data_IF_629239812545
#
_entry.id   IF_629239812545
#
_cell.length_a   1.000
_cell.length_b   1.000
_cell.length_c   1.000
_cell.angle_alpha   90.00
_cell.angle_beta   90.00
_cell.angle_gamma   90.00
#
_symmetry.space_group_name_H-M   'P 1'
#
loop_
_entity.id
_entity.type
_entity.pdbx_description
1 polymer ?
#
# COMPACT_ATOMS: atom_id res chain seq x y z
N UNK A 1 -9.81 61.50 48.58
CA UNK A 1 -10.44 61.42 47.35
C UNK A 1 -9.35 60.31 47.04
N UNK A 2 -10.45 59.74 45.86
CA UNK A 2 -10.29 58.21 45.29
C UNK A 2 -9.04 58.30 44.09
N UNK A 3 -8.12 57.68 43.61
CA UNK A 3 -7.53 57.22 42.80
C UNK A 3 -8.10 56.79 41.61
N UNK A 4 -8.41 56.56 40.87
CA UNK A 4 -8.81 55.93 39.39
C UNK A 4 -8.18 55.07 39.17
N UNK A 5 -8.93 53.68 39.18
CA UNK A 5 -8.14 52.42 38.77
C UNK A 5 -7.73 52.69 37.06
N UNK A 6 -6.94 51.74 36.97
CA UNK A 6 -6.45 51.47 35.40
C UNK A 6 -6.86 50.03 35.57
N UNK A 7 -7.89 50.09 34.68
CA UNK A 7 -8.73 48.84 34.13
C UNK A 7 -7.41 48.06 32.85
N UNK A 8 -7.48 46.82 33.33
CA UNK A 8 -6.75 45.73 33.01
C UNK A 8 -7.19 45.17 31.64
N UNK A 9 -6.60 46.03 30.52
CA UNK A 9 -6.16 45.40 29.38
C UNK A 9 -5.57 44.05 29.61
N UNK A 10 -6.27 43.34 30.12
CA UNK A 10 -5.79 41.90 29.90
C UNK A 10 -6.41 40.97 28.76
N UNK A 11 -5.24 40.69 28.08
CA UNK A 11 -5.07 39.20 27.51
C UNK A 11 -6.27 38.90 26.88
N UNK A 12 -6.89 38.87 25.93
CA UNK A 12 -7.27 37.62 24.78
C UNK A 12 -6.19 37.16 24.42
N UNK A 13 -5.51 36.55 25.13
CA UNK A 13 -4.04 35.11 24.68
C UNK A 13 -5.27 34.18 23.99
N UNK A 14 -5.53 34.56 22.41
CA UNK A 14 -6.24 33.87 21.67
C UNK A 14 -5.19 32.47 21.99
N UNK A 15 -5.86 31.60 22.53
CA UNK A 15 -5.79 30.07 22.63
C UNK A 15 -5.91 29.55 21.13
N UNK A 16 -4.61 29.87 20.17
CA UNK A 16 -4.36 29.00 18.91
C UNK A 16 -4.89 27.65 18.87
N UNK A 17 -6.01 27.56 18.46
CA UNK A 17 -6.56 26.02 19.07
C UNK A 17 -5.77 25.19 17.62
N UNK A 18 -6.03 24.22 17.94
CA UNK A 18 -5.03 23.15 17.12
C UNK A 18 -5.53 23.11 15.62
N UNK A 19 -4.77 22.82 14.54
CA UNK A 19 -5.38 23.66 13.27
C UNK A 19 -6.41 22.25 12.63
N UNK A 20 -7.42 23.05 12.16
CA UNK A 20 -8.55 22.60 11.54
C UNK A 20 -8.53 22.37 10.28
N UNK A 21 -8.93 21.06 9.49
CA UNK A 21 -8.82 20.72 8.11
C UNK A 21 -9.99 20.52 7.59
N UNK A 22 -10.89 21.42 7.19
CA UNK A 22 -12.55 20.51 6.84
C UNK A 22 -12.50 20.32 5.09
N UNK A 23 -12.42 19.03 4.88
CA UNK A 23 -13.00 18.71 3.86
C UNK A 23 -14.06 18.98 3.11
N UNK A 24 -14.28 20.26 1.95
CA UNK A 24 -15.61 20.02 1.39
C UNK A 24 -16.53 19.39 0.75
N UNK A 25 -15.33 18.39 -0.13
CA UNK A 25 -15.56 17.04 -0.75
C UNK A 25 -14.09 16.68 -0.99
N UNK A 26 -13.94 15.30 -1.18
CA UNK A 26 -13.08 14.18 -1.26
C UNK A 26 -12.66 13.70 -2.73
N UNK A 27 -13.58 13.47 -3.40
CA UNK A 27 -13.60 13.01 -4.64
C UNK A 27 -12.75 13.50 -5.83
N UNK A 28 -12.41 12.96 -7.08
CA UNK A 28 -11.77 13.62 -8.19
C UNK A 28 -12.80 14.86 -8.59
N UNK A 29 -12.44 15.81 -9.51
CA UNK A 29 -12.96 17.04 -10.16
C UNK A 29 -13.90 16.48 -10.71
N UNK A 30 -14.79 15.63 -10.97
CA UNK A 30 -15.94 15.41 -11.50
C UNK A 30 -17.04 14.63 -10.50
N UNK A 31 -16.18 14.66 -9.17
CA UNK A 31 -16.99 13.89 -8.11
C UNK A 31 -17.21 12.60 -8.28
N UNK A 32 -17.66 11.61 -7.35
CA UNK A 32 -17.83 10.28 -7.37
C UNK A 32 -19.48 10.06 -6.37
N UNK A 33 -20.24 9.22 -7.82
CA UNK A 33 -20.40 8.76 -9.03
C UNK A 33 -20.13 10.27 -9.95
N UNK A 34 -19.32 10.31 -11.13
CA UNK A 34 -19.33 10.74 -11.82
C UNK A 34 -20.60 10.85 -12.94
N UNK A 35 -20.89 12.33 -13.31
CA UNK A 35 -21.86 12.33 -14.14
C UNK A 35 -21.80 12.02 -15.26
N UNK A 36 -23.19 11.08 -15.88
CA UNK A 36 -22.55 10.02 -17.13
C UNK A 36 -22.27 9.03 -17.59
N UNK A 37 -21.13 8.58 -16.06
CA UNK A 37 -20.50 7.86 -16.36
C UNK A 37 -21.57 6.07 -15.74
N UNK A 38 -21.34 5.24 -16.09
CA UNK A 38 -21.93 3.96 -16.22
C UNK A 38 -21.00 2.51 -15.91
N UNK A 39 -20.11 2.96 -15.43
CA UNK A 39 -18.90 1.84 -14.98
C UNK A 39 -19.77 0.90 -13.85
N UNK A 40 -19.13 -0.23 -13.29
CA UNK A 40 -19.75 -1.07 -12.26
C UNK A 40 -19.23 -0.09 -10.72
N UNK A 41 -18.23 0.93 -10.84
CA UNK A 41 -18.11 1.63 -9.78
C UNK A 41 -19.21 3.19 -9.47
N UNK A 42 -19.56 3.41 -10.44
CA UNK A 42 -20.23 4.91 -10.36
C UNK A 42 -22.38 4.06 -9.87
N UNK A 43 -22.08 3.66 -10.94
CA UNK A 43 -23.24 2.41 -11.02
C UNK A 43 -23.92 2.41 -9.78
N UNK A 44 -23.35 2.04 -8.64
CA UNK A 44 -23.83 1.33 -7.37
C UNK A 44 -23.77 2.75 -6.50
N UNK A 45 -23.51 3.80 -6.64
CA UNK A 45 -23.47 4.93 -5.52
C UNK A 45 -24.73 5.72 -5.92
N UNK A 46 -25.46 7.07 -5.01
CA UNK A 46 -26.71 7.66 -5.44
C UNK A 46 -25.76 9.05 -6.16
N UNK A 47 -26.46 9.81 -6.98
CA UNK A 47 -25.38 10.78 -7.17
C UNK A 47 -24.97 11.83 -6.16
N UNK A 48 -23.88 12.57 -6.29
CA UNK A 48 -23.53 13.46 -5.32
C UNK A 48 -22.69 12.51 -3.69
N UNK A 49 -22.64 11.51 -3.79
CA UNK A 49 -22.04 10.47 -2.80
C UNK A 49 -20.72 11.16 -2.40
N UNK A 50 -19.92 11.56 -3.15
CA UNK A 50 -18.53 12.35 -2.94
C UNK A 50 -18.37 13.65 -3.82
N UNK A 51 -18.47 14.79 -3.36
CA UNK A 51 -18.53 15.79 -4.05
C UNK A 51 -17.00 16.41 -4.34
N UNK A 52 -16.38 16.81 -5.49
CA UNK A 52 -15.50 17.25 -6.46
C UNK A 52 -14.41 18.19 -5.05
N UNK A 53 -13.07 17.49 -4.89
CA UNK A 53 -12.31 17.62 -4.27
C UNK A 53 -12.63 19.04 -3.48
N UNK A 54 -12.45 19.22 -2.18
CA UNK A 54 -12.12 20.60 -1.87
C UNK A 54 -11.48 20.93 0.01
N UNK A 55 -11.00 22.09 0.46
CA UNK A 55 -10.56 21.74 1.94
C UNK A 55 -10.70 23.32 1.88
N UNK A 56 -10.56 23.72 3.71
CA UNK A 56 -10.88 24.85 3.86
C UNK A 56 -9.72 24.68 5.37
N UNK A 57 -8.92 25.24 5.30
CA UNK A 57 -8.36 25.55 6.47
C UNK A 57 -8.20 26.30 7.74
N UNK A 58 -8.77 26.04 9.01
CA UNK A 58 -9.40 26.82 10.27
C UNK A 58 -10.60 27.68 9.25
N UNK A 59 -10.95 27.33 8.40
CA UNK A 59 -12.17 28.39 7.99
C UNK A 59 -11.99 28.97 7.12
N UNK A 60 -10.69 29.58 6.96
CA UNK A 60 -10.24 30.84 6.10
C UNK A 60 -9.31 30.69 5.14
N UNK A 61 -8.32 29.35 5.07
CA UNK A 61 -7.75 29.47 3.68
C UNK A 61 -8.13 28.12 3.24
N UNK A 62 -8.70 28.52 1.92
CA UNK A 62 -8.91 27.16 1.10
C UNK A 62 -7.51 26.89 -0.02
N UNK A 63 -8.14 25.65 -0.39
CA UNK A 63 -7.39 24.88 -1.12
C UNK A 63 -7.80 25.47 -3.04
N UNK A 64 -6.67 25.76 -3.91
CA UNK A 64 -4.84 25.77 -3.68
C UNK A 64 -4.64 26.98 -2.81
N UNK A 65 -3.87 27.15 -1.96
CA UNK A 65 -2.73 27.68 -1.05
C UNK A 65 -2.13 28.89 -1.36
N UNK A 66 -3.24 30.08 -1.73
CA UNK A 66 -3.13 30.80 -2.50
C UNK A 66 -3.67 32.31 -1.63
N UNK A 67 -3.44 33.64 -1.61
CA UNK A 67 -3.45 34.66 -0.78
C UNK A 67 -3.86 34.39 0.79
N UNK A 68 -3.27 34.05 1.32
CA UNK A 68 -2.48 33.60 2.71
C UNK A 68 -2.75 34.90 3.73
N UNK A 69 -3.68 34.53 4.85
CA UNK A 69 -3.38 35.45 5.59
C UNK A 69 -2.55 35.48 6.25
N UNK A 70 -2.60 36.10 7.37
CA UNK A 70 -1.01 36.58 8.15
C UNK A 70 -0.98 35.40 9.15
N UNK A 71 0.29 34.82 9.59
CA UNK A 71 0.51 33.59 10.16
C UNK A 71 0.77 32.34 9.08
N UNK A 72 -0.04 32.43 8.30
CA UNK A 72 -0.06 31.40 7.24
C UNK A 72 1.04 31.03 6.05
N UNK A 73 2.38 29.69 5.89
CA UNK A 73 2.46 29.89 4.95
C UNK A 73 2.49 28.93 3.95
N UNK A 74 3.44 29.17 2.89
CA UNK A 74 2.85 27.92 1.57
C UNK A 74 4.09 27.61 1.73
N UNK A 75 4.33 25.88 1.38
CA UNK A 75 5.55 25.59 1.35
C UNK A 75 5.37 24.16 -0.01
N UNK A 76 6.35 23.86 -0.32
CA UNK A 76 6.07 22.57 -1.48
C UNK A 76 5.44 22.98 -2.56
N UNK A 77 6.03 23.98 -3.42
CA UNK A 77 5.85 24.70 -4.34
C UNK A 77 4.12 25.17 -4.40
N UNK A 78 3.26 25.30 -3.48
CA UNK A 78 2.05 25.61 -3.05
C UNK A 78 0.73 24.47 -2.75
N UNK A 79 2.01 23.20 -2.49
CA UNK A 79 1.12 21.83 -1.93
C UNK A 79 1.12 21.58 -0.32
N UNK A 80 1.93 22.71 0.44
CA UNK A 80 2.13 22.56 1.67
C UNK A 80 2.08 23.55 2.17
N UNK A 81 1.08 23.95 3.20
CA UNK A 81 0.83 24.90 4.14
C UNK A 81 1.68 24.63 5.85
N UNK A 82 2.34 25.71 6.17
CA UNK A 82 2.73 25.73 7.90
C UNK A 82 1.44 26.86 8.10
N UNK A 83 1.02 26.47 9.13
CA UNK A 83 -0.34 27.22 9.97
C UNK A 83 0.41 27.74 11.03
N UNK A 84 -0.48 29.19 11.58
CA UNK A 84 0.06 30.15 13.26
C UNK A 84 0.44 28.64 13.91
N UNK A 85 -0.29 27.49 13.88
CA UNK A 85 0.16 26.88 15.63
C UNK A 85 1.45 26.35 15.21
N UNK A 86 2.48 26.28 13.99
CA UNK A 86 3.32 25.67 13.56
C UNK A 86 2.92 23.89 13.40
N UNK A 87 1.77 23.71 13.17
CA UNK A 87 1.11 22.29 12.22
C UNK A 87 1.54 22.76 10.91
N UNK A 88 1.99 21.38 10.21
CA UNK A 88 2.13 21.71 8.41
C UNK A 88 0.98 20.75 7.65
N UNK A 89 0.28 21.20 6.72
CA UNK A 89 0.03 20.32 5.46
C UNK A 89 0.50 20.11 4.68
N UNK A 90 0.20 18.83 4.17
CA UNK A 90 0.64 18.44 2.39
C UNK A 90 -0.91 18.29 1.91
N UNK A 91 -1.16 18.82 0.18
CA UNK A 91 -1.75 18.81 -0.53
C UNK A 91 -1.65 18.45 -1.32
N UNK A 92 -1.33 16.85 -1.83
CA UNK A 92 -0.80 16.28 -2.62
C UNK A 92 -2.27 15.05 -4.12
N UNK A 93 -2.40 15.95 -5.28
CA UNK A 93 -3.02 15.61 -5.90
C UNK A 93 -2.41 14.56 -6.87
N UNK A 94 -3.32 14.37 -7.62
CA UNK A 94 -2.58 12.86 -8.86
C UNK A 94 -1.41 13.57 -9.18
N UNK A 95 -1.95 14.70 -10.24
CA UNK A 95 -0.68 15.20 -11.26
C UNK A 95 -0.05 15.60 -10.78
N UNK A 96 0.49 15.69 -9.52
CA UNK A 96 1.36 16.55 -8.93
C UNK A 96 2.59 15.10 -7.99
N UNK A 97 3.91 15.62 -8.14
CA UNK A 97 5.13 14.45 -8.08
C UNK A 97 5.02 14.88 -6.50
N UNK A 98 5.58 13.97 -5.71
CA UNK A 98 6.06 14.13 -4.10
C UNK A 98 7.10 15.16 -4.33
N UNK A 99 7.00 16.44 -3.34
CA UNK A 99 7.67 17.43 -3.39
C UNK A 99 9.65 16.92 -2.71
N UNK A 100 10.51 17.22 -3.60
CA UNK A 100 11.54 16.65 -3.23
C UNK A 100 12.22 17.42 -2.34
N UNK A 101 12.02 18.85 -1.62
CA UNK A 101 12.00 19.74 -0.62
C UNK A 101 10.94 19.55 0.17
N UNK A 102 11.25 19.27 1.26
CA UNK A 102 9.99 20.00 2.35
C UNK A 102 10.37 20.40 3.78
N UNK A 103 9.36 20.58 4.39
CA UNK A 103 9.84 20.75 6.11
C UNK A 103 10.20 19.54 6.52
N UNK A 104 10.59 19.22 7.98
CA UNK A 104 10.94 18.25 8.23
C UNK A 104 9.87 16.91 8.78
N UNK A 105 8.44 17.49 8.81
CA UNK A 105 7.56 16.34 9.18
C UNK A 105 5.92 17.00 8.37
N UNK A 106 5.10 16.38 8.12
CA UNK A 106 3.61 16.89 8.05
C UNK A 106 2.91 16.39 9.01
N UNK A 107 2.05 17.13 9.55
CA UNK A 107 0.96 16.80 10.65
C UNK A 107 -0.22 16.02 9.77
N UNK A 108 -0.63 16.28 8.51
CA UNK A 108 -1.56 15.83 7.77
C UNK A 108 -1.38 16.31 6.13
N UNK A 109 -1.68 15.10 5.78
CA UNK A 109 -1.28 14.81 4.82
C UNK A 109 -2.73 14.45 3.59
N UNK A 110 -3.16 15.12 2.76
CA UNK A 110 -4.42 14.92 2.29
C UNK A 110 -3.43 14.41 0.81
N UNK A 111 -3.92 13.05 0.03
CA UNK A 111 -2.99 12.53 -0.93
C UNK A 111 -3.99 11.42 -2.30
N UNK A 112 -3.92 11.54 -3.16
CA UNK A 112 -4.56 10.88 -4.00
C UNK A 112 -3.82 9.93 -4.21
N UNK A 113 -4.13 8.44 -3.86
CA UNK A 113 -3.46 7.37 -3.81
C UNK A 113 -4.16 5.91 -4.65
N UNK A 114 -5.11 6.34 -5.31
CA UNK A 114 -5.85 5.16 -5.81
C UNK A 114 -5.21 4.49 -7.10
N UNK A 115 -4.17 5.61 -7.61
CA UNK A 115 -3.27 4.76 -8.80
C UNK A 115 -1.68 4.76 -8.60
N UNK A 116 -1.05 5.38 -7.65
CA UNK A 116 0.14 5.65 -7.01
C UNK A 116 0.34 5.89 -5.71
N UNK A 117 0.04 4.72 -5.07
CA UNK A 117 0.16 4.48 -3.47
C UNK A 117 1.39 4.61 -2.75
N UNK A 118 2.42 3.88 -3.92
CA UNK A 118 3.95 4.41 -3.25
C UNK A 118 4.44 5.75 -3.02
N UNK A 119 3.58 6.56 -3.72
CA UNK A 119 3.83 8.36 -3.08
C UNK A 119 3.92 8.08 -1.25
N UNK A 120 3.30 7.41 -1.07
CA UNK A 120 2.80 7.47 0.57
C UNK A 120 4.23 6.74 1.35
N UNK A 121 4.79 5.94 0.24
CA UNK A 121 5.89 5.10 0.88
C UNK A 121 6.97 5.39 0.82
N UNK A 122 7.27 6.57 -0.03
CA UNK A 122 8.28 7.79 -0.56
C UNK A 122 8.16 8.55 0.40
N UNK A 123 7.03 9.47 0.93
CA UNK A 123 6.82 10.63 2.01
C UNK A 123 7.06 9.83 2.97
N UNK A 124 7.09 8.41 3.47
CA UNK A 124 7.52 8.10 4.85
C UNK A 124 9.05 7.71 4.63
N UNK A 125 9.68 7.27 3.45
CA UNK A 125 11.23 6.70 3.42
C UNK A 125 12.25 8.35 3.59
N UNK A 126 11.33 9.70 3.29
CA UNK A 126 11.73 10.74 3.21
C UNK A 126 11.50 11.38 4.79
N UNK A 127 11.03 10.44 5.34
CA UNK A 127 10.44 10.92 6.87
C UNK A 127 9.38 12.14 6.86
N UNK A 128 9.10 12.57 5.89
CA UNK A 128 8.13 13.38 5.99
C UNK A 128 6.70 13.07 6.45
N UNK A 129 6.49 11.89 6.66
CA UNK A 129 5.13 11.04 7.13
C UNK A 129 5.65 9.93 7.85
N UNK A 130 5.12 9.79 8.80
CA UNK A 130 5.41 9.13 10.27
C UNK A 130 4.21 8.43 10.91
N UNK A 131 3.91 7.81 12.24
CA UNK A 131 3.32 7.01 12.34
C UNK A 131 2.00 8.24 13.28
N UNK A 132 2.38 9.54 13.75
CA UNK A 132 1.64 10.41 14.26
C UNK A 132 0.98 11.50 13.08
N UNK A 133 1.49 10.95 11.79
CA UNK A 133 1.01 11.85 10.45
C UNK A 133 -0.70 11.49 10.48
N UNK A 134 -1.41 12.23 10.11
CA UNK A 134 -3.02 11.97 9.66
C UNK A 134 -2.92 11.80 8.20
N UNK A 135 -2.89 10.50 7.35
CA UNK A 135 -2.93 10.35 6.12
C UNK A 135 -4.58 9.91 5.59
N UNK A 136 -5.03 11.26 5.10
CA UNK A 136 -6.57 10.64 4.23
C UNK A 136 -6.37 11.21 2.63
N UNK A 137 -6.93 9.80 2.11
CA UNK A 137 -7.16 9.81 0.92
C UNK A 137 -8.08 11.01 0.05
N UNK A 138 -7.51 11.91 -0.75
CA UNK A 138 -8.59 12.33 -1.28
C UNK A 138 -8.39 12.07 -3.29
N UNK A 139 -9.16 12.93 -4.08
CA UNK A 139 -9.26 12.95 -5.52
C UNK A 139 -9.84 11.02 -5.47
N UNK A 140 -11.02 10.91 -4.90
CA UNK A 140 -11.47 9.53 -5.14
C UNK A 140 -12.57 9.71 -6.03
N UNK A 141 -12.51 8.26 -6.97
CA UNK A 141 -12.95 8.16 -8.48
C UNK A 141 -13.31 6.84 -8.54
N UNK A 142 -14.07 6.55 -9.79
CA UNK A 142 -14.40 5.14 -10.44
C UNK A 142 -13.08 4.60 -10.66
N UNK A 143 -11.61 5.02 -10.56
CA UNK A 143 -10.68 4.17 -10.34
C UNK A 143 -10.51 3.48 -9.62
N UNK A 144 -11.89 3.22 -8.09
CA UNK A 144 -11.77 2.17 -7.17
C UNK A 144 -13.48 1.78 -7.85
N UNK A 145 -13.33 0.29 -7.29
CA UNK A 145 -14.64 -0.52 -7.90
C UNK A 145 -15.63 -0.47 -6.39
N UNK A 146 -15.49 0.00 -5.39
CA UNK A 146 -16.44 0.26 -4.41
C UNK A 146 -15.79 1.17 -3.04
N UNK A 147 -16.49 1.28 -2.19
CA UNK A 147 -16.10 2.14 -0.74
C UNK A 147 -15.62 1.07 -0.55
N UNK A 148 -16.27 -0.32 0.03
CA UNK A 148 -15.36 -1.61 0.57
C UNK A 148 -13.78 -2.01 0.06
N UNK A 149 -13.67 -1.53 -1.26
CA UNK A 149 -12.56 -1.70 -1.55
C UNK A 149 -11.50 -0.69 -1.58
N UNK A 150 -12.04 0.12 -1.38
CA UNK A 150 -11.44 1.89 -0.98
C UNK A 150 -10.83 1.27 0.30
N UNK A 151 -11.79 1.37 1.33
CA UNK A 151 -11.62 0.63 2.64
C UNK A 151 -10.60 -0.20 3.02
N UNK A 152 -10.36 -1.54 2.27
CA UNK A 152 -9.60 -2.42 2.27
C UNK A 152 -8.57 -2.06 1.96
N UNK A 153 -8.12 -1.27 0.75
CA UNK A 153 -6.69 -0.25 0.56
C UNK A 153 -5.88 0.52 1.38
N UNK A 154 -6.93 1.11 2.01
CA UNK A 154 -6.92 2.51 2.76
C UNK A 154 -6.00 1.69 4.28
N UNK A 155 -6.96 0.55 4.35
CA UNK A 155 -6.20 0.13 5.56
C UNK A 155 -4.95 -0.45 5.18
N UNK A 156 -4.47 -0.99 4.25
CA UNK A 156 -2.98 -1.86 3.99
C UNK A 156 -1.95 -0.74 4.00
N UNK A 157 -2.50 0.47 3.61
CA UNK A 157 -1.43 1.12 3.43
C UNK A 157 -1.53 2.81 4.96
N UNK A 158 -2.11 2.66 5.96
CA UNK A 158 -2.74 3.34 7.15
C UNK A 158 -2.83 4.72 6.80
N UNK A 159 -3.90 4.85 5.99
CA UNK A 159 -4.26 6.03 5.38
C UNK A 159 -5.97 6.02 6.03
N UNK A 160 -6.83 6.93 5.86
CA UNK A 160 -8.63 7.17 6.10
C UNK A 160 -8.79 7.30 5.29
N UNK A 161 -10.12 6.93 4.60
CA UNK A 161 -11.26 7.45 3.73
C UNK A 161 -12.10 8.46 4.41
N UNK A 162 -12.69 9.59 4.33
CA UNK A 162 -13.50 10.00 5.44
C UNK A 162 -14.51 10.32 4.48
N UNK A 163 -15.81 10.58 4.88
CA UNK A 163 -17.04 11.39 4.03
C UNK A 163 -16.47 13.01 3.68
N UNK A 164 -17.81 13.95 2.72
CA UNK A 164 -17.54 14.91 3.06
C UNK A 164 -17.79 15.77 3.97
N UNK A 165 -17.88 16.91 4.41
CA UNK A 165 -17.43 17.64 5.49
C UNK A 165 -17.01 17.29 6.28
N UNK A 166 -16.01 16.14 6.88
CA UNK A 166 -15.23 15.89 7.49
C UNK A 166 -14.25 16.60 7.85
N UNK A 167 -14.09 17.29 9.62
CA UNK A 167 -12.77 17.76 10.03
C UNK A 167 -11.97 16.74 10.32
N UNK A 168 -10.49 17.29 9.85
CA UNK A 168 -9.56 16.60 10.48
C UNK A 168 -8.70 18.04 10.94
N UNK A 169 -7.52 16.72 12.16
CA UNK A 169 -6.63 17.63 13.10
C UNK A 169 -5.58 16.83 13.27
N UNK A 170 -4.40 17.50 13.59
CA UNK A 170 -2.80 16.67 14.38
C UNK A 170 -3.67 15.99 15.32
N UNK A 171 -3.45 14.67 15.31
CA UNK A 171 -3.85 13.10 16.08
C UNK A 171 -5.21 12.74 16.53
N UNK A 172 -5.65 13.45 14.81
CA UNK A 172 -6.90 12.26 14.48
C UNK A 172 -5.84 10.74 14.41
N UNK A 173 -6.99 9.88 15.35
CA UNK A 173 -6.79 8.42 15.57
C UNK A 173 -6.46 7.83 13.77
N UNK A 174 -5.37 7.01 13.53
CA UNK A 174 -5.48 6.58 12.25
C UNK A 174 -5.36 5.11 12.25
N UNK A 175 -5.89 4.21 11.13
CA UNK A 175 -5.58 3.04 11.47
C UNK A 175 -4.32 2.59 11.50
N UNK A 176 -4.27 1.63 12.65
CA UNK A 176 -3.16 0.67 11.96
C UNK A 176 -2.41 -0.08 10.91
N UNK A 177 -1.60 0.41 10.12
CA UNK A 177 -0.88 -0.35 8.67
C UNK A 177 -1.08 -1.86 8.73
N UNK A 178 -2.00 -2.28 8.17
CA UNK A 178 -2.59 -3.98 7.75
C UNK A 178 -1.52 -4.73 6.39
N UNK A 179 -1.01 -3.96 6.06
CA UNK A 179 0.14 -4.08 4.56
C UNK A 179 0.74 -5.24 4.79
N UNK A 180 1.61 -4.24 5.40
CA UNK A 180 3.19 -4.88 6.45
C UNK A 180 3.12 -5.63 7.55
N UNK A 181 1.77 -5.95 8.14
CA UNK A 181 1.68 -7.02 9.17
C UNK A 181 1.64 -8.34 9.31
N UNK A 182 2.82 -9.12 9.36
CA UNK A 182 2.70 -10.24 9.58
C UNK A 182 2.93 -10.88 8.34
N UNK A 183 2.71 -11.86 8.26
CA UNK A 183 2.46 -12.80 6.78
C UNK A 183 1.41 -13.41 5.83
N UNK A 184 1.68 -12.97 4.91
CA UNK A 184 0.68 -13.01 4.01
C UNK A 184 0.63 -14.19 2.86
N UNK A 185 -0.10 -14.91 2.45
CA UNK A 185 -0.27 -15.85 1.26
C UNK A 185 -0.75 -15.58 0.60
N UNK A 186 -0.76 -15.74 -0.81
CA UNK A 186 -2.10 -15.06 -1.95
C UNK A 186 -1.59 -16.05 -3.05
N UNK A 187 -2.42 -17.05 -3.46
CA UNK A 187 -2.40 -17.75 -4.18
C UNK A 187 -3.69 -17.79 -4.76
N UNK A 188 -3.37 -18.50 -6.16
CA UNK A 188 -4.17 -18.00 -7.50
C UNK A 188 -3.74 -18.47 -8.58
N UNK A 189 -4.39 -18.83 -9.83
CA UNK A 189 -4.26 -19.21 -10.78
C UNK A 189 -3.27 -18.66 -11.50
N UNK A 190 -2.62 -18.54 -13.24
CA UNK A 190 -2.06 -17.74 -14.29
C UNK A 190 -2.96 -16.63 -14.15
N UNK A 191 -2.41 -15.22 -14.10
CA UNK A 191 -2.77 -14.22 -14.69
C UNK A 191 -4.30 -13.84 -13.97
N UNK A 192 -4.37 -14.30 -12.41
CA UNK A 192 -5.25 -13.84 -11.30
C UNK A 192 -5.33 -12.70 -11.14
N UNK A 193 -4.37 -12.10 -11.15
CA UNK A 193 -4.12 -10.75 -10.64
C UNK A 193 -3.11 -10.97 -9.07
N UNK A 194 -2.56 -12.11 -8.31
CA UNK A 194 -1.71 -12.48 -7.24
C UNK A 194 -0.78 -11.25 -7.36
N UNK A 195 -0.17 -11.23 -7.94
CA UNK A 195 1.05 -10.61 -7.90
C UNK A 195 0.94 -9.03 -7.80
N UNK A 196 0.14 -8.20 -8.51
CA UNK A 196 -0.26 -7.10 -8.42
C UNK A 196 -0.92 -6.93 -6.75
N UNK A 197 -1.58 -7.82 -6.50
CA UNK A 197 -2.38 -7.47 -5.39
C UNK A 197 -1.37 -7.84 -4.20
N UNK A 198 -0.09 -8.71 -4.54
CA UNK A 198 0.91 -8.72 -3.66
C UNK A 198 1.74 -7.30 -3.69
N UNK A 199 1.78 -6.80 -4.62
CA UNK A 199 2.87 -5.41 -4.82
C UNK A 199 1.70 -4.30 -4.17
N UNK A 200 0.34 -4.34 -4.36
CA UNK A 200 -0.48 -3.20 -3.99
C UNK A 200 -0.13 -3.36 -1.98
N UNK A 201 -0.22 -4.94 -1.63
CA UNK A 201 0.23 -4.78 -0.36
C UNK A 201 0.90 -4.09 0.54
N UNK A 202 2.22 -3.87 -0.26
CA UNK A 202 3.42 -3.03 0.29
C UNK A 202 3.97 -2.23 -0.39
N UNK A 203 2.72 -1.52 -1.19
CA UNK A 203 3.15 -0.22 -1.77
C UNK A 203 3.67 1.19 -1.44
N UNK A 204 2.64 1.17 0.08
CA UNK A 204 2.82 2.13 0.79
C UNK A 204 3.80 1.67 1.84
N UNK A 205 4.95 0.98 1.71
CA UNK A 205 5.82 0.74 2.45
C UNK A 205 6.79 1.34 2.23
N UNK A 206 8.01 1.86 3.08
CA UNK A 206 8.74 3.52 3.22
C UNK A 206 10.61 2.11 2.24
N UNK A 207 10.40 0.52 2.65
CA UNK A 207 11.45 0.09 1.82
C UNK A 207 11.01 -1.08 2.29
N UNK A 208 11.02 -1.86 1.11
CA UNK A 208 10.53 -3.53 0.35
C UNK A 208 11.42 -3.90 -0.10
N UNK A 209 11.92 -5.36 0.23
CA UNK A 209 12.59 -6.35 -0.57
C UNK A 209 12.30 -7.53 -1.46
N UNK A 210 11.89 -6.82 -2.88
CA UNK A 210 11.56 -8.08 -3.78
C UNK A 210 12.86 -9.41 -4.04
N UNK A 211 11.72 -10.52 -4.03
CA UNK A 211 12.61 -11.34 -4.10
C UNK A 211 11.86 -12.35 -5.61
N UNK A 212 13.37 -12.24 -6.35
CA UNK A 212 12.44 -13.18 -7.51
C UNK A 212 13.57 -14.58 -7.58
N UNK A 213 12.20 -15.63 -7.57
CA UNK A 213 13.16 -16.26 -7.43
C UNK A 213 13.32 -17.26 -9.38
N UNK A 214 12.78 -17.04 -10.20
CA UNK A 214 12.72 -17.29 -11.34
C UNK A 214 13.89 -16.71 -11.98
N UNK A 215 14.32 -17.56 -13.45
CA UNK A 215 15.67 -17.45 -13.94
C UNK A 215 15.13 -16.16 -14.68
N UNK A 216 16.30 -15.05 -14.82
CA UNK A 216 16.35 -13.31 -15.67
C UNK A 216 15.59 -13.66 -17.09
N UNK A 217 15.11 -14.50 -17.37
CA UNK A 217 14.49 -14.63 -18.79
C UNK A 217 15.53 -14.45 -19.96
N UNK A 218 16.71 -15.08 -19.59
CA UNK A 218 17.47 -15.29 -20.69
C UNK A 218 16.97 -16.37 -21.79
N UNK A 219 16.75 -15.88 -23.08
CA UNK A 219 16.90 -17.15 -23.62
C UNK A 219 15.08 -17.20 -24.15
N UNK A 220 13.89 -16.97 -23.58
CA UNK A 220 12.93 -16.68 -23.44
C UNK A 220 11.98 -15.15 -23.49
N UNK A 221 11.83 -14.89 -24.79
CA UNK A 221 11.45 -13.58 -25.27
C UNK A 221 10.32 -13.27 -24.38
N UNK A 222 8.99 -14.08 -24.66
CA UNK A 222 7.52 -14.16 -24.06
C UNK A 222 8.30 -13.68 -22.63
N UNK A 223 8.74 -14.61 -21.53
CA UNK A 223 9.62 -14.60 -19.93
C UNK A 223 10.39 -13.47 -19.81
N UNK A 224 11.11 -12.69 -21.34
CA UNK A 224 11.85 -11.40 -20.43
C UNK A 224 10.65 -10.91 -20.74
N UNK A 225 10.04 -10.49 -21.20
CA UNK A 225 8.69 -9.31 -21.55
C UNK A 225 8.16 -9.09 -20.19
N UNK A 226 7.63 -10.53 -19.41
CA UNK A 226 6.75 -10.61 -18.43
C UNK A 226 7.73 -10.11 -17.22
N UNK A 227 8.45 -10.57 -17.34
CA UNK A 227 9.75 -10.26 -15.98
C UNK A 227 10.01 -8.61 -16.30
N UNK A 228 9.77 -8.10 -17.56
CA UNK A 228 10.39 -6.34 -17.27
C UNK A 228 8.98 -5.99 -16.97
N UNK A 229 7.38 -6.12 -17.41
CA UNK A 229 6.35 -5.82 -17.02
C UNK A 229 6.17 -5.50 -15.66
N UNK A 230 7.09 -6.53 -14.84
CA UNK A 230 7.07 -6.67 -13.34
C UNK A 230 7.91 -5.97 -12.83
N UNK A 231 8.44 -5.32 -13.40
CA UNK A 231 9.96 -4.71 -12.59
C UNK A 231 9.52 -3.00 -13.15
N UNK A 232 8.24 -2.67 -14.02
CA UNK A 232 8.23 -1.78 -14.24
C UNK A 232 7.27 -1.22 -13.99
N UNK A 233 6.58 -2.16 -12.88
CA UNK A 233 5.20 -1.72 -11.78
C UNK A 233 5.29 -1.32 -10.51
N UNK A 234 6.52 -2.16 -10.59
CA UNK A 234 6.53 -2.12 -8.95
C UNK A 234 7.81 -0.51 -8.89
N UNK A 235 7.21 -0.08 -7.38
CA UNK A 235 8.18 0.98 -6.89
C UNK A 235 9.43 1.30 -6.70
N UNK A 236 10.67 2.76 -7.40
CA UNK A 236 11.94 2.72 -7.75
C UNK A 236 12.58 2.02 -6.80
N UNK A 237 11.51 2.95 -5.96
CA UNK A 237 12.90 2.71 -4.53
C UNK A 237 12.75 1.29 -3.69
N UNK A 238 12.33 0.66 -4.01
CA UNK A 238 12.27 -1.15 -3.91
C UNK A 238 13.38 -2.16 -4.23
N UNK A 239 14.47 -2.71 -2.96
CA UNK A 239 14.96 -3.78 -3.75
C UNK A 239 14.93 -4.33 -4.47
N UNK A 240 15.82 -4.94 -5.22
CA UNK A 240 15.49 -6.65 -5.96
C UNK A 240 16.71 -7.30 -5.46
N UNK A 241 16.32 -8.52 -4.86
CA UNK A 241 17.02 -9.42 -4.78
C UNK A 241 17.05 -11.00 -5.83
N UNK A 242 17.50 -11.47 -6.48
CA UNK A 242 17.64 -12.75 -7.29
C UNK A 242 17.90 -13.62 -6.57
N UNK A 243 17.32 -14.80 -6.30
CA UNK A 243 17.91 -16.14 -5.23
C UNK A 243 16.66 -17.21 -5.35
N UNK A 244 17.24 -18.35 -4.95
CA UNK A 244 16.72 -19.44 -4.60
C UNK A 244 16.56 -19.95 -3.33
N UNK A 245 17.49 -19.20 -2.69
CA UNK A 245 17.95 -19.58 -1.07
C UNK A 245 16.99 -18.56 -0.49
N UNK A 246 15.60 -18.94 -0.52
CA UNK A 246 14.19 -18.34 0.11
C UNK A 246 14.49 -17.89 1.71
N UNK A 247 14.95 -19.55 2.04
CA UNK A 247 15.17 -19.37 3.85
C UNK A 247 16.53 -18.98 4.39
N UNK A 248 17.30 -18.85 3.91
CA UNK A 248 18.85 -17.52 3.94
C UNK A 248 18.37 -15.93 3.84
N UNK A 249 17.55 -15.84 2.67
CA UNK A 249 16.44 -14.58 2.61
C UNK A 249 15.58 -13.71 3.41
N UNK A 250 14.73 -15.01 3.76
CA UNK A 250 14.42 -14.56 4.96
C UNK A 250 14.83 -14.01 6.12
N UNK A 251 15.45 -15.12 6.99
CA UNK A 251 16.52 -14.64 8.11
C UNK A 251 17.62 -13.64 7.98
N UNK A 252 17.97 -13.32 6.83
CA UNK A 252 18.33 -12.05 6.71
C UNK A 252 17.77 -10.32 6.36
N UNK A 253 16.12 -10.53 6.06
CA UNK A 253 15.60 -9.60 6.16
C UNK A 253 15.60 -8.54 6.77
N UNK A 254 15.96 -7.45 6.36
CA UNK A 254 15.93 -6.09 7.34
C UNK A 254 14.37 -5.21 7.08
N UNK A 255 13.89 -5.80 5.92
CA UNK A 255 12.93 -4.95 5.34
C UNK A 255 11.79 -5.64 5.09
N UNK A 256 10.41 -5.50 5.19
CA UNK A 256 9.14 -6.52 4.37
C UNK A 256 10.06 -7.14 3.33
N UNK A 257 9.29 -7.94 3.08
CA UNK A 257 9.92 -8.92 1.81
C UNK A 257 8.63 -9.39 1.11
N UNK A 258 8.85 -8.81 0.08
CA UNK A 258 7.50 -9.41 -1.35
C UNK A 258 8.24 -10.99 -2.05
N UNK A 259 8.06 -11.90 -1.77
CA UNK A 259 8.29 -12.95 -2.50
C UNK A 259 7.54 -13.88 -3.83
N UNK A 260 7.75 -13.36 -5.14
CA UNK A 260 7.47 -14.02 -6.19
C UNK A 260 7.64 -14.61 -7.08
N UNK A 261 7.90 -15.68 -7.31
CA UNK A 261 6.71 -16.83 -7.31
C UNK A 261 7.17 -17.96 -6.27
N UNK A 262 6.20 -18.88 -5.53
CA UNK A 262 6.56 -20.00 -4.80
C UNK A 262 6.89 -21.27 -5.53
N UNK A 263 5.78 -21.34 -6.96
CA UNK A 263 5.90 -22.09 -7.63
C UNK A 263 7.09 -21.99 -8.66
N UNK A 264 7.48 -21.06 -8.89
CA UNK A 264 8.98 -21.24 -9.86
C UNK A 264 10.08 -21.20 -9.32
N UNK A 265 10.03 -20.53 -7.96
CA UNK A 265 10.78 -21.64 -6.63
C UNK A 265 10.81 -22.99 -6.38
N UNK A 266 10.08 -23.27 -6.66
CA UNK A 266 9.68 -25.24 -6.30
C UNK A 266 10.62 -25.50 -7.46
N UNK A 267 10.26 -25.39 -8.93
CA UNK A 267 10.55 -25.42 -10.19
C UNK A 267 12.04 -25.81 -10.50
N UNK A 268 12.86 -24.35 -9.39
CA UNK A 268 14.32 -24.30 -9.25
C UNK A 268 14.57 -25.55 -8.44
N UNK A 269 13.91 -25.52 -7.23
CA UNK A 269 14.38 -26.83 -6.14
C UNK A 269 14.60 -28.07 -7.11
N UNK A 270 13.22 -28.51 -7.73
CA UNK A 270 13.19 -29.61 -8.69
C UNK A 270 14.48 -29.83 -9.18
N UNK A 271 14.95 -28.90 -10.17
CA UNK A 271 15.70 -28.46 -11.44
C UNK A 271 17.23 -29.11 -10.77
N UNK A 272 17.38 -28.32 -8.96
CA UNK A 272 18.76 -28.53 -8.79
C UNK A 272 19.40 -29.96 -8.22
N UNK A 273 17.73 -30.23 -7.87
CA UNK A 273 18.33 -32.03 -7.54
C UNK A 273 17.86 -33.11 -8.12
N UNK A 274 17.47 -32.63 -9.43
CA UNK A 274 17.42 -33.88 -10.26
C UNK A 274 16.07 -34.48 -10.14
N UNK A 275 15.14 -33.91 -9.13
CA UNK A 275 14.29 -34.69 -8.44
C UNK A 275 12.72 -34.92 -9.20
N UNK A 276 12.94 -34.52 -10.47
CA UNK A 276 11.62 -34.69 -11.58
C UNK A 276 10.92 -36.33 -11.39
N UNK A 277 12.27 -36.96 -12.03
CA UNK A 277 12.54 -38.66 -11.95
C UNK A 277 13.24 -39.26 -10.79
N UNK A 278 14.33 -38.30 -9.56
CA UNK A 278 15.06 -38.82 -8.52
C UNK A 278 14.06 -39.02 -7.38
N UNK A 279 15.12 -39.13 -5.95
CA UNK A 279 14.69 -38.58 -5.24
C UNK A 279 13.98 -37.67 -4.37
N UNK A 280 13.08 -37.42 -4.09
CA UNK A 280 12.49 -36.02 -3.72
C UNK A 280 12.67 -35.36 -2.02
N UNK A 281 13.34 -36.05 -1.44
CA UNK A 281 13.78 -36.02 0.20
C UNK A 281 14.33 -34.68 0.27
N UNK A 282 15.20 -34.39 -0.61
CA UNK A 282 15.84 -32.92 -0.56
C UNK A 282 14.97 -31.93 -1.06
N UNK A 283 13.86 -31.82 -2.03
CA UNK A 283 13.42 -31.00 -2.08
C UNK A 283 12.34 -30.93 -0.33
N UNK A 284 11.50 -31.95 -0.42
CA UNK A 284 10.75 -31.83 1.10
C UNK A 284 11.60 -31.03 2.23
N UNK A 285 13.02 -31.12 2.25
CA UNK A 285 14.04 -30.63 3.09
C UNK A 285 14.08 -29.02 2.98
N UNK A 286 14.22 -28.61 1.30
CA UNK A 286 14.61 -27.20 1.27
C UNK A 286 12.64 -26.20 1.39
N UNK A 287 11.74 -27.37 1.06
CA UNK A 287 10.65 -26.68 1.47
C UNK A 287 10.19 -26.86 3.35
N UNK A 288 10.67 -27.31 3.93
CA UNK A 288 10.87 -27.55 5.16
C UNK A 288 11.24 -26.41 5.82
N UNK A 289 12.68 -26.15 5.50
CA UNK A 289 13.78 -24.88 5.73
C UNK A 289 13.07 -23.52 5.55
N UNK A 290 12.34 -23.89 3.90
CA UNK A 290 11.43 -22.17 3.96
C UNK A 290 10.39 -22.18 5.49
N UNK A 291 9.21 -23.62 4.97
CA UNK A 291 8.52 -22.77 6.27
C UNK A 291 8.89 -22.65 7.70
N UNK A 292 10.19 -23.18 8.46
CA UNK A 292 10.51 -22.88 9.44
C UNK A 292 11.31 -21.50 9.92
N UNK A 293 11.98 -20.62 8.53
CA UNK A 293 12.35 -19.84 8.44
C UNK A 293 11.09 -18.40 8.12
N UNK A 294 9.69 -18.90 7.45
CA UNK A 294 8.75 -18.46 7.48
C UNK A 294 8.09 -17.92 8.27
N UNK A 295 7.65 -18.86 9.90
CA UNK A 295 7.61 -19.32 10.82
C UNK A 295 7.91 -18.31 11.68
N UNK A 296 9.16 -17.74 11.91
CA UNK A 296 10.41 -17.07 12.58
C UNK A 296 10.60 -15.91 11.84
N UNK A 297 9.84 -15.42 11.10
CA UNK A 297 10.11 -14.17 10.77
C UNK A 297 9.75 -13.54 11.79
N UNK A 298 10.08 -12.36 12.19
CA UNK A 298 9.64 -10.96 12.51
C UNK A 298 9.53 -9.98 11.52
N UNK A 299 10.06 -9.74 10.43
CA UNK A 299 9.40 -8.90 9.44
C UNK A 299 8.71 -9.47 8.46
N UNK A 300 7.66 -7.97 8.13
CA UNK A 300 6.24 -9.09 7.23
C UNK A 300 6.61 -9.56 5.96
N UNK A 301 6.06 -10.77 6.13
CA UNK A 301 6.34 -11.70 4.50
C UNK A 301 5.06 -11.68 3.44
N UNK A 302 5.05 -11.27 2.53
CA UNK A 302 3.98 -11.40 1.48
C UNK A 302 4.54 -12.29 0.13
N UNK A 303 3.77 -13.31 0.18
CA UNK A 303 4.56 -14.27 -0.97
C UNK A 303 3.35 -15.05 -1.61
N UNK A 304 3.64 -14.66 -2.77
CA UNK A 304 2.35 -15.45 -4.26
C UNK A 304 3.22 -16.86 -4.57
N UNK A 305 1.70 -17.36 -4.87
CA UNK A 305 2.18 -18.77 -5.10
C UNK A 305 0.88 -19.02 -5.66
N UNK A 306 0.97 -19.79 -7.25
CA UNK A 306 0.23 -20.83 -7.94
C UNK A 306 -0.70 -21.51 -7.09
N UNK A 307 -2.36 -21.55 -7.34
CA UNK A 307 -2.93 -23.01 -7.16
C UNK A 307 -3.07 -23.67 -8.43
N UNK A 308 -2.50 -24.84 -8.06
CA UNK A 308 -2.48 -25.86 -9.19
C UNK A 308 -3.33 -27.29 -8.90
N UNK A 309 -3.82 -27.05 -7.24
CA UNK A 309 -4.76 -28.26 -7.34
C UNK A 309 -6.23 -28.07 -7.66
N UNK A 310 -6.25 -27.08 -8.44
CA UNK A 310 -8.09 -26.57 -8.61
C UNK A 310 -8.24 -27.54 -10.22
N UNK A 311 -7.14 -27.66 -10.67
CA UNK A 311 -7.33 -28.11 -12.41
C UNK A 311 -7.40 -29.58 -12.52
N UNK A 312 -7.33 -29.74 -14.03
CA UNK A 312 -7.13 -31.56 -14.26
C UNK A 312 -5.66 -31.95 -13.66
N UNK A 313 -5.76 -33.39 -13.43
CA UNK A 313 -4.76 -34.00 -12.70
C UNK A 313 -3.66 -33.79 -14.01
N UNK A 314 -2.56 -33.87 -13.60
CA UNK A 314 -1.29 -33.77 -14.92
C UNK A 314 -1.36 -35.44 -15.60
N UNK A 315 -1.09 -35.57 -16.77
CA UNK A 315 -1.02 -36.86 -17.07
C UNK A 315 0.65 -37.38 -17.09
N UNK A 316 1.59 -36.50 -16.82
CA UNK A 316 3.23 -36.79 -16.51
C UNK A 316 3.22 -36.92 -15.37
N UNK A 317 3.78 -37.85 -14.86
CA UNK A 317 4.15 -38.36 -13.15
C UNK A 317 5.40 -37.27 -12.64
N UNK A 318 5.96 -35.90 -13.37
CA UNK A 318 6.47 -35.11 -13.00
C UNK A 318 5.66 -33.98 -12.85
N UNK A 319 4.25 -33.51 -13.43
CA UNK A 319 3.34 -32.52 -13.28
C UNK A 319 2.96 -32.94 -12.20
N UNK A 320 2.31 -34.20 -11.47
CA UNK A 320 1.70 -34.82 -10.29
C UNK A 320 2.80 -34.66 -9.28
N UNK A 321 4.11 -34.93 -9.59
CA UNK A 321 4.72 -34.88 -8.13
C UNK A 321 5.03 -33.11 -8.02
N UNK A 322 4.98 -32.39 -8.82
CA UNK A 322 5.09 -30.69 -8.75
C UNK A 322 3.97 -29.96 -7.90
N UNK A 323 2.26 -30.80 -8.69
CA UNK A 323 1.53 -30.29 -8.28
C UNK A 323 1.11 -30.56 -6.44
N UNK A 324 1.61 -31.82 -6.34
CA UNK A 324 1.38 -32.32 -4.71
C UNK A 324 2.58 -31.43 -3.92
N UNK A 325 3.47 -31.18 -4.38
CA UNK A 325 4.47 -30.47 -3.75
C UNK A 325 4.34 -29.04 -3.34
N UNK A 326 3.95 -28.56 -4.21
CA UNK A 326 3.06 -27.33 -4.05
C UNK A 326 1.61 -26.72 -3.40
N UNK A 327 1.11 -27.89 -3.59
CA UNK A 327 0.18 -28.11 -2.64
C UNK A 327 -0.06 -27.84 -1.11
N UNK A 328 0.65 -28.84 -0.56
CA UNK A 328 2.21 -29.48 0.58
C UNK A 328 2.30 -28.04 1.04
N UNK A 329 2.98 -27.46 0.14
CA UNK A 329 3.73 -26.37 0.62
C UNK A 329 2.73 -25.26 0.81
N UNK A 330 1.95 -24.92 -0.29
CA UNK A 330 1.01 -23.99 0.24
C UNK A 330 0.20 -23.98 1.74
N UNK A 331 -0.22 -25.46 1.63
CA UNK A 331 -0.99 -25.67 3.06
C UNK A 331 -0.09 -25.56 4.27
N UNK A 332 1.05 -25.51 4.35
CA UNK A 332 1.98 -25.45 5.15
C UNK A 332 2.45 -24.21 5.66
N UNK A 333 2.61 -22.90 4.57
CA UNK A 333 2.60 -21.81 4.33
C UNK A 333 1.22 -21.26 4.97
N UNK A 334 0.38 -21.42 4.77
CA UNK A 334 -0.82 -21.12 5.44
C UNK A 334 -1.11 -21.25 6.32
N UNK A 335 -0.93 -21.89 7.29
CA UNK A 335 -0.77 -22.59 8.51
C UNK A 335 0.13 -21.44 9.20
N UNK A 336 0.68 -21.10 9.32
CA UNK A 336 2.36 -20.00 9.78
C UNK A 336 1.51 -18.50 8.85
N UNK A 337 0.22 -18.63 8.35
CA UNK A 337 0.11 -17.03 7.80
C UNK A 337 -1.03 -16.34 8.87
N UNK A 338 -0.70 -15.36 8.66
CA UNK A 338 -1.90 -14.48 9.36
C UNK A 338 -3.01 -13.94 8.73
N UNK A 339 -2.82 -13.46 7.01
CA UNK A 339 -3.62 -13.62 6.21
C UNK A 339 -3.35 -14.56 5.28
N UNK A 340 -4.54 -15.22 4.73
CA UNK A 340 -4.72 -16.32 3.63
C UNK A 340 -5.69 -15.78 2.74
N UNK A 341 -5.48 -15.69 0.63
CA UNK A 341 -6.21 -15.26 0.39
C UNK A 341 -6.19 -16.04 -1.19
N UNK A 342 -7.24 -16.39 -1.59
CA UNK A 342 -7.28 -16.73 -3.14
C UNK A 342 -7.38 -15.57 -3.76
N UNK A 343 -6.73 -15.01 -5.19
CA UNK A 343 -7.04 -14.38 -5.98
C UNK A 343 -7.66 -14.50 -7.17
N UNK A 344 -8.71 -14.62 -7.59
CA UNK A 344 -9.53 -14.59 -8.76
C UNK A 344 -9.91 -13.14 -9.23
N UNK A 345 -9.45 -13.13 -10.53
CA UNK A 345 -10.41 -11.98 -11.84
C UNK A 345 -9.48 -10.76 -10.79
N UNK A 346 -8.54 -10.50 -10.59
CA UNK A 346 -8.13 -9.49 -9.48
C UNK A 346 -8.87 -9.15 -7.88
N UNK A 347 -9.70 -9.91 -7.46
CA UNK A 347 -10.20 -9.81 -6.12
C UNK A 347 -9.63 -11.01 -5.00
N UNK A 348 -9.03 -10.72 -4.35
CA UNK A 348 -8.86 -11.66 -2.97
C UNK A 348 -9.89 -12.02 -2.30
N UNK A 349 -9.82 -12.97 -2.38
CA UNK A 349 -11.37 -13.94 -1.72
C UNK A 349 -10.66 -14.84 0.40
N UNK A 350 -10.45 -13.44 1.12
CA UNK A 350 -9.66 -14.10 2.22
C UNK A 350 -10.40 -15.57 2.70
N UNK A 351 -9.37 -16.78 2.86
CA UNK A 351 -9.55 -17.81 3.45
C UNK A 351 -9.44 -18.20 4.85
#
# INVERSE_FOLDING_TARGET
MPGLGRAALHDRLCTIGAVNVLLTGTAGGAGWPEPGCRCASCARLPPGHRRPFGLVVDGVVPFPFADLPDGYRACADGLGLTCPDGSRLLCLPRDRPVPANGPARYDVVLIDLLDRPERLGELRRMGLVDEETVVAAVGLDHRIRSEEELARRLRLWGALAVPDGTELRPGTPMPRRGGGAGRALLLGGSRSGKSAEAELRLAAEPYVTYVATGPDGAGDGEWAARVRAHRERRPAHWATVETTDLAAAIRAAATPLLIDGLGTWLTAVFDEHGAWEGDRAPVAARCAELVAAWRQSDRPLVAVSDEVGMGVVPATASGRAFRDALGRLNERLAAESEYVALVVAGRPLAL
#
